data_IF_511012156643
#
_entry.id   IF_511012156643
#
_cell.length_a   1.000
_cell.length_b   1.000
_cell.length_c   1.000
_cell.angle_alpha   90.00
_cell.angle_beta   90.00
_cell.angle_gamma   90.00
#
_symmetry.space_group_name_H-M   'P 1'
#
loop_
_entity.id
_entity.type
_entity.pdbx_description
1 polymer ?
#
# COMPACT_ATOMS: atom_id res chain seq x y z
N UNK A 1 12.57 -6.03 -13.52
CA UNK A 1 12.79 -4.99 -12.67
C UNK A 1 12.33 -5.19 -10.86
N UNK A 2 13.52 -4.66 -9.97
CA UNK A 2 13.13 -4.90 -8.66
C UNK A 2 11.85 -4.16 -8.58
N UNK A 3 10.82 -4.39 -7.44
CA UNK A 3 9.89 -3.47 -7.53
C UNK A 3 9.42 -3.81 -5.80
N UNK A 4 9.42 -3.11 -4.95
CA UNK A 4 8.81 -3.23 -3.39
C UNK A 4 7.53 -3.30 -3.62
N UNK A 5 7.02 -4.40 -2.45
CA UNK A 5 5.44 -4.38 -2.77
C UNK A 5 5.00 -4.51 -1.07
N UNK A 6 3.71 -4.18 -1.03
CA UNK A 6 3.33 -4.22 0.43
C UNK A 6 2.04 -4.96 0.38
N UNK A 7 1.84 -5.37 1.05
CA UNK A 7 0.61 -6.45 1.70
C UNK A 7 -0.43 -5.42 2.65
N UNK A 8 -1.47 -4.83 2.20
CA UNK A 8 -1.72 -4.04 3.12
C UNK A 8 -2.95 -5.14 3.92
N UNK A 9 -2.85 -6.40 3.84
CA UNK A 9 -3.91 -6.80 4.92
C UNK A 9 -3.05 -7.42 6.21
N UNK A 10 -1.66 -8.14 5.91
CA UNK A 10 -0.68 -8.61 7.33
C UNK A 10 0.40 -7.42 7.37
N UNK A 11 0.55 -6.45 6.55
CA UNK A 11 1.51 -5.57 6.51
C UNK A 11 3.10 -6.24 5.82
N UNK A 12 3.11 -7.14 5.43
CA UNK A 12 4.20 -7.60 5.24
C UNK A 12 5.02 -6.82 3.74
N UNK A 13 5.96 -6.58 3.99
CA UNK A 13 6.61 -5.99 2.49
C UNK A 13 8.10 -7.01 2.10
N UNK A 14 7.87 -7.16 0.70
CA UNK A 14 9.01 -7.69 0.21
C UNK A 14 9.62 -7.31 -0.98
N UNK A 15 10.51 -7.77 -1.81
CA UNK A 15 10.82 -7.00 -2.84
C UNK A 15 11.36 -8.28 -4.04
N UNK A 16 10.11 -7.42 -5.14
CA UNK A 16 9.72 -8.73 -5.88
C UNK A 16 10.60 -8.43 -7.35
N UNK A 17 11.02 -9.50 -8.10
CA UNK A 17 11.88 -9.27 -9.56
C UNK A 17 10.80 -9.28 -10.07
N UNK A 18 10.44 -8.60 -11.07
CA UNK A 18 9.13 -8.82 -12.28
C UNK A 18 9.79 -8.10 -13.44
N UNK A 19 8.88 -8.42 -14.18
CA UNK A 19 9.09 -8.07 -15.83
C UNK A 19 9.11 -6.80 -15.89
N UNK A 20 10.07 -6.08 -16.74
CA UNK A 20 9.50 -4.67 -17.43
C UNK A 20 8.49 -4.62 -17.77
N UNK A 21 8.34 -3.38 -17.90
CA UNK A 21 6.52 -2.81 -18.35
C UNK A 21 6.73 -2.36 -19.90
N UNK A 22 6.28 -2.82 -20.90
CA UNK A 22 5.83 -2.77 -22.21
C UNK A 22 5.33 -1.43 -22.50
N UNK A 23 6.66 -0.40 -23.04
CA UNK A 23 6.05 0.40 -23.70
C UNK A 23 4.76 0.31 -24.89
N UNK A 24 3.51 1.24 -24.84
CA UNK A 24 2.69 0.60 -25.19
C UNK A 24 2.65 1.74 -25.97
N UNK A 25 1.67 2.44 -27.26
CA UNK A 25 1.40 3.64 -28.18
C UNK A 25 1.49 5.13 -26.79
N UNK A 26 1.59 6.38 -27.95
CA UNK A 26 1.24 7.08 -26.90
C UNK A 26 2.30 7.29 -25.52
N UNK A 27 2.97 6.37 -25.32
CA UNK A 27 3.47 6.37 -23.56
C UNK A 27 4.80 6.44 -23.68
N UNK A 28 5.58 6.95 -22.55
CA UNK A 28 7.31 6.40 -22.78
C UNK A 28 7.60 5.42 -21.47
N UNK A 29 8.50 4.83 -21.54
CA UNK A 29 9.20 3.85 -21.03
C UNK A 29 10.70 4.94 -19.79
N UNK A 30 10.16 5.15 -18.83
CA UNK A 30 11.58 5.58 -17.98
C UNK A 30 11.91 4.81 -17.72
N UNK A 31 13.98 4.42 -17.67
CA UNK A 31 14.83 3.61 -16.60
C UNK A 31 14.92 4.42 -15.53
N UNK A 32 14.32 3.97 -14.10
CA UNK A 32 15.13 4.77 -12.83
C UNK A 32 16.60 3.71 -12.66
N UNK A 33 17.18 4.97 -12.17
CA UNK A 33 18.93 5.15 -11.72
C UNK A 33 18.85 5.00 -10.77
N UNK A 34 18.01 5.58 -9.73
CA UNK A 34 18.48 5.90 -8.12
C UNK A 34 16.34 5.92 -7.84
N UNK A 35 16.31 5.67 -6.68
CA UNK A 35 14.87 5.48 -5.89
C UNK A 35 15.42 5.91 -4.38
N UNK A 36 14.30 6.21 -3.83
CA UNK A 36 14.33 6.83 -2.16
C UNK A 36 12.87 6.89 -2.29
N UNK A 37 12.84 5.75 -1.27
CA UNK A 37 11.48 5.75 0.18
C UNK A 37 11.05 6.48 0.64
N UNK A 38 10.24 7.28 1.01
CA UNK A 38 9.67 8.20 2.21
C UNK A 38 8.81 7.38 3.00
N UNK A 39 9.45 7.50 4.51
CA UNK A 39 8.76 6.49 5.38
C UNK A 39 7.47 7.56 6.18
N UNK A 40 6.85 8.41 5.91
CA UNK A 40 6.00 9.11 6.40
C UNK A 40 4.65 8.28 6.31
N UNK A 41 4.30 8.48 4.76
CA UNK A 41 2.57 7.55 4.92
C UNK A 41 3.03 5.99 4.73
N UNK A 42 4.05 5.77 4.51
CA UNK A 42 4.31 4.20 4.15
C UNK A 42 3.95 3.50 5.42
N UNK A 43 5.17 4.03 6.48
CA UNK A 43 5.24 3.48 7.57
C UNK A 43 3.96 3.70 8.44
N UNK A 44 2.65 4.45 8.22
CA UNK A 44 1.58 4.18 9.05
C UNK A 44 0.16 3.22 7.73
N UNK A 45 1.12 2.60 6.93
CA UNK A 45 0.32 1.97 6.39
C UNK A 45 0.64 0.68 6.54
N UNK A 46 1.90 0.50 7.05
CA UNK A 46 2.42 -1.23 6.97
C UNK A 46 2.09 -0.89 8.39
N UNK A 47 2.09 0.05 9.53
CA UNK A 47 1.70 -0.34 11.03
C UNK A 47 0.51 -0.45 10.84
N UNK A 48 -0.85 0.46 10.12
CA UNK A 48 -2.10 -0.29 9.88
C UNK A 48 -2.46 -1.87 9.29
N UNK A 49 -1.75 -2.35 8.36
CA UNK A 49 -1.77 -3.69 7.97
C UNK A 49 -1.67 -4.55 9.08
N UNK A 50 -0.60 -4.31 9.97
CA UNK A 50 -0.52 -5.48 11.15
C UNK A 50 -0.98 -5.75 12.19
N UNK A 51 -1.97 -4.71 12.50
CA UNK A 51 -3.23 -4.52 13.30
C UNK A 51 -4.38 -5.51 13.40
N UNK A 52 -4.54 -5.78 13.63
CA UNK A 52 -6.08 -6.97 13.96
C UNK A 52 -7.12 -6.03 13.96
N UNK A 53 -8.18 -6.49 13.13
CA UNK A 53 -9.62 -6.41 12.86
C UNK A 53 -10.01 -5.37 14.15
N UNK A 54 -9.80 -5.51 15.04
CA UNK A 54 -10.35 -4.34 16.25
C UNK A 54 -9.32 -3.39 16.63
N UNK A 55 -8.00 -3.74 16.20
CA UNK A 55 -6.86 -2.59 16.15
C UNK A 55 -7.28 -1.66 14.89
N UNK A 56 -7.55 -2.58 13.41
CA UNK A 56 -7.86 -1.29 12.51
C UNK A 56 -8.87 -0.52 12.46
N UNK A 57 -9.84 -1.26 13.11
CA UNK A 57 -11.41 -0.24 13.58
C UNK A 57 -11.08 0.57 14.75
N UNK A 58 -10.23 0.39 15.78
CA UNK A 58 -9.90 1.52 16.65
C UNK A 58 -9.05 2.55 16.01
N UNK A 59 -8.32 2.50 15.01
CA UNK A 59 -7.53 3.77 14.58
C UNK A 59 -8.35 3.89 13.10
N UNK A 60 -9.47 4.09 12.79
CA UNK A 60 -10.38 4.36 12.20
C UNK A 60 -11.90 4.11 12.33
N UNK A 61 -11.66 4.40 13.40
CA UNK A 61 -13.47 4.90 13.99
C UNK A 61 -13.99 5.68 12.96
N UNK A 62 -13.81 6.45 12.38
CA UNK A 62 -14.92 7.11 10.82
C UNK A 62 -15.75 5.82 10.17
N UNK A 63 -14.61 5.19 9.68
CA UNK A 63 -15.27 3.96 9.35
C UNK A 63 -16.08 2.96 9.79
N UNK A 64 -16.01 2.72 11.01
CA UNK A 64 -16.90 2.35 11.27
C UNK A 64 -18.09 2.96 11.40
N UNK A 65 -17.95 4.46 11.93
CA UNK A 65 -19.52 4.98 11.94
C UNK A 65 -20.19 4.96 10.82
N UNK A 66 -19.10 5.04 9.64
CA UNK A 66 -19.81 4.89 7.62
C UNK A 66 -20.58 3.47 7.90
N UNK A 67 -20.05 2.69 8.78
CA UNK A 67 -20.47 1.48 8.02
C UNK A 67 -21.93 1.23 9.42
N UNK A 68 -21.93 1.27 10.31
CA UNK A 68 -23.14 1.56 10.96
C UNK A 68 -24.42 2.58 10.62
N UNK A 69 -23.90 3.48 9.93
CA UNK A 69 -24.90 4.26 9.46
C UNK A 69 -25.46 3.70 7.99
N UNK A 70 -24.48 3.29 7.13
CA UNK A 70 -25.49 2.25 5.91
C UNK A 70 -25.90 1.25 6.32
N UNK A 71 -25.91 0.88 7.84
CA UNK A 71 -26.24 -0.64 7.82
C UNK A 71 -27.56 -0.33 8.97
N UNK A 72 -28.17 0.96 9.21
CA UNK A 72 -29.30 1.68 9.68
C UNK A 72 -30.44 1.90 8.86
#
# INVERSE_FOLDING_TARGET
>A
MKQVVQNYKNGEVSLLTVPAPTCADHSILVRTAHSLISLGTERSIIQLGQKSLLGKARARPDLVKRVIEKAK
#
